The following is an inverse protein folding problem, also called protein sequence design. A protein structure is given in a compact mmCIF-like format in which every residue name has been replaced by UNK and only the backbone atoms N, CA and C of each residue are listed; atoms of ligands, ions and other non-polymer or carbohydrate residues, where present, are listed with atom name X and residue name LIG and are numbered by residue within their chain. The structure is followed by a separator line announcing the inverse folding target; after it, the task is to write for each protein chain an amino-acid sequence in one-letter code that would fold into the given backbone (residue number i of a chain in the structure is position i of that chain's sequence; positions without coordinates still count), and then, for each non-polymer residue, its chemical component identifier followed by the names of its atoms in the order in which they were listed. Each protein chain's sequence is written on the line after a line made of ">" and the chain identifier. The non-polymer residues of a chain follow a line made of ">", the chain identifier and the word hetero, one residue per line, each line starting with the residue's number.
data_IF_808136732204
#
_entry.id   IF_808136732204
#
_cell.length_a   1.000
_cell.length_b   1.000
_cell.length_c   1.000
_cell.angle_alpha   90.00
_cell.angle_beta   90.00
_cell.angle_gamma   90.00
#
_symmetry.space_group_name_H-M   'P 1'
#
loop_
_entity.id
_entity.type
_entity.pdbx_description
1 polymer ?
#
# COMPACT_ATOMS: atom_id res chain seq x y z
N UNK A 1 -32.46 47.90 21.98
CA UNK A 1 -31.73 46.53 21.98
C UNK A 1 -31.76 45.36 21.63
N UNK A 2 -31.78 45.48 20.32
CA UNK A 2 -31.97 44.14 19.19
C UNK A 2 -30.45 43.67 19.14
N UNK A 3 -30.67 42.02 19.65
CA UNK A 3 -29.13 41.11 19.69
C UNK A 3 -28.80 41.11 18.44
N UNK A 4 -27.43 41.19 17.82
CA UNK A 4 -27.06 41.16 16.76
C UNK A 4 -27.17 39.32 16.64
N UNK A 5 -28.27 39.51 15.33
CA UNK A 5 -28.34 37.89 15.37
C UNK A 5 -26.86 37.62 14.17
N UNK A 6 -26.82 36.15 14.93
CA UNK A 6 -25.16 35.61 14.79
C UNK A 6 -25.51 34.81 13.86
N UNK A 7 -26.56 35.07 12.73
CA UNK A 7 -26.63 33.89 11.64
C UNK A 7 -25.59 33.35 10.29
N UNK A 8 -24.52 34.11 10.39
CA UNK A 8 -23.31 34.36 9.80
C UNK A 8 -22.66 32.91 10.07
N UNK A 9 -22.23 33.12 11.69
CA UNK A 9 -21.74 32.32 12.64
C UNK A 9 -22.16 31.00 12.79
N UNK A 10 -23.61 30.98 12.52
CA UNK A 10 -24.22 29.41 12.52
C UNK A 10 -24.00 29.13 10.96
N UNK A 11 -24.41 29.79 9.94
CA UNK A 11 -24.16 29.76 8.48
C UNK A 11 -22.24 28.97 8.17
N UNK A 12 -21.58 29.91 8.78
CA UNK A 12 -20.30 29.19 8.81
C UNK A 12 -19.75 27.69 9.02
N UNK A 13 -20.97 27.44 10.54
CA UNK A 13 -20.48 26.51 11.32
C UNK A 13 -20.90 25.30 10.30
N UNK A 14 -21.80 25.62 9.92
CA UNK A 14 -22.83 24.38 9.23
C UNK A 14 -22.24 23.93 7.85
N UNK A 15 -21.62 25.00 7.08
CA UNK A 15 -20.41 24.83 6.20
C UNK A 15 -19.15 24.43 6.14
N UNK A 16 -18.70 24.66 7.57
CA UNK A 16 -17.75 23.84 8.32
C UNK A 16 -17.73 22.71 8.13
N UNK A 17 -18.53 22.34 8.94
CA UNK A 17 -19.76 20.45 9.21
C UNK A 17 -19.14 19.98 7.88
N UNK A 18 -20.46 20.84 6.80
CA UNK A 18 -20.48 19.75 5.53
C UNK A 18 -19.01 19.48 4.49
N UNK A 19 -18.19 19.92 4.80
CA UNK A 19 -16.74 20.28 4.18
C UNK A 19 -16.09 18.99 4.94
N UNK A 20 -16.41 19.20 6.47
CA UNK A 20 -15.08 18.10 7.69
C UNK A 20 -16.17 16.84 7.00
N UNK A 21 -17.27 17.03 6.95
CA UNK A 21 -18.28 15.31 6.52
C UNK A 21 -17.46 14.88 5.15
N UNK A 22 -17.75 15.89 4.45
CA UNK A 22 -16.98 15.22 2.60
C UNK A 22 -15.82 15.13 2.55
N UNK A 23 -15.20 15.79 3.65
CA UNK A 23 -13.73 15.36 3.63
C UNK A 23 -13.31 14.26 4.35
N UNK A 24 -14.07 13.82 5.14
CA UNK A 24 -13.35 12.08 5.87
C UNK A 24 -14.27 11.36 4.87
N UNK A 25 -14.80 11.82 3.83
CA UNK A 25 -15.75 10.80 3.06
C UNK A 25 -14.32 10.74 1.58
N UNK A 26 -14.13 12.03 1.48
CA UNK A 26 -12.61 11.80 0.72
C UNK A 26 -11.64 11.46 1.02
N UNK A 27 -10.99 11.20 2.50
CA UNK A 27 -10.25 10.21 2.94
C UNK A 27 -10.17 9.31 2.95
N UNK A 28 -11.39 8.43 2.44
CA UNK A 28 -11.04 7.13 2.78
C UNK A 28 -11.33 6.57 4.04
N UNK A 29 -11.24 7.61 5.04
CA UNK A 29 -10.78 7.07 6.44
C UNK A 29 -11.26 5.39 6.90
N UNK A 30 -12.58 5.10 6.45
CA UNK A 30 -12.96 3.81 6.79
C UNK A 30 -12.32 3.01 5.57
N UNK A 31 -10.90 2.66 5.53
CA UNK A 31 -10.01 1.89 4.98
C UNK A 31 -10.32 0.72 5.93
N UNK A 32 -10.85 -0.14 5.61
CA UNK A 32 -11.14 -1.47 6.38
C UNK A 32 -9.75 -2.25 6.26
N UNK A 33 -9.40 -2.67 7.39
CA UNK A 33 -7.96 -2.82 8.21
C UNK A 33 -7.93 -3.96 7.08
N UNK A 34 -6.50 -3.36 6.32
CA UNK A 34 -5.62 -3.96 5.73
C UNK A 34 -5.29 -5.41 6.67
N UNK A 35 -5.79 -6.58 6.60
CA UNK A 35 -5.44 -8.25 7.53
C UNK A 35 -3.59 -7.80 7.76
N UNK A 36 -3.17 -7.65 9.24
CA UNK A 36 -1.48 -7.84 9.22
C UNK A 36 -0.77 -8.90 8.20
N UNK A 37 -0.25 -8.48 7.17
CA UNK A 37 0.63 -9.44 6.74
C UNK A 37 1.04 -10.25 7.92
N UNK A 38 0.76 -11.61 8.00
CA UNK A 38 1.62 -12.58 8.94
C UNK A 38 3.41 -12.80 8.60
N UNK A 39 3.73 -12.10 9.69
CA UNK A 39 5.42 -12.44 9.65
C UNK A 39 6.07 -13.69 8.98
N UNK A 40 6.04 -13.27 7.36
CA UNK A 40 6.51 -14.70 6.91
C UNK A 40 8.07 -15.12 8.17
N UNK A 41 8.07 -16.51 9.21
CA UNK A 41 9.29 -16.53 9.12
C UNK A 41 9.91 -16.96 7.90
N UNK A 42 11.13 -16.17 7.77
CA UNK A 42 11.63 -16.00 6.44
C UNK A 42 12.57 -17.32 7.00
N UNK A 43 12.94 -18.65 6.40
CA UNK A 43 13.49 -19.83 6.81
C UNK A 43 14.24 -20.02 5.23
N UNK A 44 15.64 -19.96 5.27
CA UNK A 44 16.87 -20.06 4.75
C UNK A 44 16.88 -21.04 3.51
N UNK A 45 16.61 -20.61 2.69
CA UNK A 45 16.31 -21.12 1.14
C UNK A 45 17.70 -22.30 1.25
N UNK A 46 17.72 -23.10 1.18
CA UNK A 46 18.94 -23.72 0.65
C UNK A 46 19.18 -24.02 -0.20
N UNK A 47 18.28 -23.60 -1.79
CA UNK A 47 18.69 -23.35 -3.02
C UNK A 47 18.36 -22.26 -3.59
N UNK A 48 18.71 -22.17 -4.74
CA UNK A 48 18.04 -20.86 -5.70
C UNK A 48 16.10 -21.07 -5.48
N UNK A 49 15.53 -19.92 -5.27
CA UNK A 49 14.15 -20.12 -5.01
C UNK A 49 13.62 -18.89 -5.98
N UNK A 50 12.56 -19.73 -7.10
CA UNK A 50 11.84 -18.73 -8.12
C UNK A 50 10.47 -18.23 -6.82
N UNK A 51 10.04 -17.50 -6.93
CA UNK A 51 8.81 -17.44 -6.00
C UNK A 51 8.12 -16.13 -6.90
N UNK A 52 6.64 -16.68 -6.80
CA UNK A 52 5.69 -15.46 -7.82
C UNK A 52 4.60 -15.97 -6.80
N UNK A 53 4.56 -14.35 -6.44
CA UNK A 53 3.43 -14.19 -5.72
C UNK A 53 2.42 -13.17 -6.34
N UNK A 54 0.78 -13.01 -6.03
CA UNK A 54 -0.07 -12.18 -6.25
C UNK A 54 -0.01 -11.39 -5.64
N UNK A 55 -0.28 -10.19 -6.69
CA UNK A 55 -0.75 -8.59 -5.77
C UNK A 55 -2.10 -8.66 -5.40
N UNK A 56 -2.79 -8.35 -4.34
CA UNK A 56 -4.41 -7.93 -4.16
C UNK A 56 -4.58 -7.28 -3.53
N UNK A 57 -5.39 -6.03 -3.76
CA UNK A 57 -6.42 -5.01 -2.94
C UNK A 57 -7.66 -5.07 -3.25
N UNK A 58 -8.62 -5.20 -2.17
CA UNK A 58 -9.76 -5.20 -1.69
C UNK A 58 -10.05 -6.63 -2.41
N UNK A 59 -9.13 -7.50 -2.24
CA UNK A 59 -9.35 -8.93 -2.72
C UNK A 59 -9.57 -8.92 -4.32
N UNK A 60 -9.66 -7.78 -5.43
CA UNK A 60 -9.42 -7.93 -6.53
C UNK A 60 -7.19 -8.09 -6.65
N UNK A 61 -7.81 -9.37 -7.58
CA UNK A 61 -5.95 -8.81 -8.41
C UNK A 61 -5.78 -7.70 -9.33
N UNK A 62 -4.26 -7.26 -8.58
CA UNK A 62 -3.88 -5.90 -9.05
C UNK A 62 -2.50 -6.75 -9.88
N UNK A 63 -1.74 -7.06 -9.23
CA UNK A 63 -0.50 -7.61 -9.89
C UNK A 63 0.24 -8.96 -9.75
N UNK A 64 1.53 -8.84 -9.73
CA UNK A 64 2.25 -10.09 -9.63
C UNK A 64 3.56 -9.67 -9.07
N UNK A 65 4.01 -10.55 -8.76
CA UNK A 65 5.60 -10.49 -8.21
C UNK A 65 6.59 -11.78 -8.25
N UNK A 66 7.52 -11.64 -9.40
CA UNK A 66 8.40 -12.62 -9.55
C UNK A 66 9.94 -12.29 -8.96
N UNK A 67 10.03 -13.00 -7.94
CA UNK A 67 11.29 -12.84 -7.10
C UNK A 67 12.08 -14.12 -7.43
N UNK A 68 13.83 -13.81 -7.79
CA UNK A 68 14.41 -14.82 -7.75
C UNK A 68 15.68 -14.96 -6.78
N UNK A 69 15.84 -15.63 -5.89
CA UNK A 69 16.66 -15.75 -4.57
C UNK A 69 18.31 -16.63 -5.05
N UNK A 70 19.01 -16.20 -5.32
CA UNK A 70 20.51 -17.15 -5.93
C UNK A 70 21.22 -16.94 -4.47
N UNK A 71 21.40 -18.31 -4.05
CA UNK A 71 22.52 -18.44 -3.12
C UNK A 71 24.28 -17.93 -4.29
N UNK A 72 24.67 -17.15 -3.25
CA UNK A 72 26.56 -16.52 -3.66
C UNK A 72 27.30 -17.08 -2.52
N UNK A 73 28.58 -16.78 -2.94
CA UNK A 73 30.16 -17.31 -1.92
C UNK A 73 29.45 -16.42 -1.00
N UNK A 74 29.08 -15.36 -0.42
CA UNK A 74 29.32 -14.72 0.75
C UNK A 74 27.69 -14.61 1.16
N UNK A 75 26.66 -15.17 0.61
CA UNK A 75 25.20 -14.58 1.70
C UNK A 75 24.43 -14.85 0.23
N UNK A 76 23.49 -13.92 0.24
CA UNK A 76 22.30 -14.16 -0.80
C UNK A 76 22.36 -13.38 -1.81
N UNK A 77 22.22 -13.04 -3.10
CA UNK A 77 21.36 -12.48 -3.85
C UNK A 77 19.93 -12.52 -4.26
N UNK A 78 19.00 -10.88 -4.41
CA UNK A 78 18.06 -11.40 -4.73
C UNK A 78 17.95 -10.56 -5.76
N UNK A 79 16.84 -10.71 -6.71
CA UNK A 79 15.98 -9.91 -7.86
C UNK A 79 14.77 -9.92 -7.65
N UNK A 80 13.87 -8.94 -7.63
CA UNK A 80 12.32 -8.82 -7.66
C UNK A 80 11.97 -8.09 -8.53
N UNK A 81 11.11 -8.77 -9.58
CA UNK A 81 10.45 -7.90 -10.35
C UNK A 81 9.23 -7.60 -10.19
N UNK A 82 8.48 -6.49 -9.91
CA UNK A 82 6.60 -6.35 -9.42
C UNK A 82 6.17 -5.45 -10.59
N UNK A 83 5.11 -6.14 -11.02
CA UNK A 83 4.27 -5.76 -12.38
C UNK A 83 2.76 -5.39 -11.30
N UNK A 84 2.39 -4.52 -11.31
CA UNK A 84 0.91 -4.15 -11.10
C UNK A 84 0.26 -2.57 -11.49
N UNK A 85 -0.90 -2.66 -11.63
CA UNK A 85 -1.74 -1.67 -11.76
C UNK A 85 -2.72 -1.14 -10.77
N UNK A 86 -2.48 -0.15 -10.59
CA UNK A 86 -3.23 0.69 -9.41
C UNK A 86 -4.13 1.79 -9.81
N UNK A 87 -5.23 1.58 -9.22
CA UNK A 87 -6.04 2.83 -10.00
C UNK A 87 -6.37 4.20 -8.88
N UNK A 88 -5.68 5.16 -9.19
CA UNK A 88 -5.61 6.28 -8.61
C UNK A 88 -6.81 7.36 -9.55
N UNK A 89 -7.70 7.73 -8.53
CA UNK A 89 -8.11 9.00 -9.04
C UNK A 89 -9.74 8.15 -9.96
N UNK A 90 -9.74 6.83 -10.23
CA UNK A 90 -10.83 6.00 -11.05
C UNK A 90 -9.82 5.87 -12.51
N UNK A 91 -8.78 6.29 -12.33
CA UNK A 91 -7.69 5.90 -13.92
C UNK A 91 -6.46 4.40 -13.26
N UNK A 92 -6.65 4.14 -14.23
CA UNK A 92 -5.63 3.11 -14.03
C UNK A 92 -3.97 3.57 -14.21
N UNK A 93 -3.22 2.88 -13.28
CA UNK A 93 -2.14 2.98 -13.88
C UNK A 93 -1.23 2.06 -13.55
N UNK A 94 -0.61 1.78 -14.50
CA UNK A 94 0.17 0.27 -14.43
C UNK A 94 1.76 0.56 -13.86
N UNK A 95 2.21 0.15 -13.00
CA UNK A 95 3.51 0.44 -12.31
C UNK A 95 4.66 -0.89 -12.47
N UNK A 96 5.87 -0.88 -13.02
CA UNK A 96 7.08 -2.32 -13.05
C UNK A 96 8.15 -1.26 -11.74
N UNK A 97 8.46 -2.31 -10.60
CA UNK A 97 9.26 -1.89 -10.38
C UNK A 97 10.45 -3.13 -10.44
N UNK A 98 11.43 -2.58 -10.54
CA UNK A 98 12.61 -3.79 -10.19
C UNK A 98 13.22 -3.23 -8.99
N UNK A 99 13.69 -4.25 -7.97
CA UNK A 99 14.50 -4.24 -6.70
C UNK A 99 15.26 -5.25 -6.87
N UNK A 100 16.96 -5.08 -7.03
CA UNK A 100 18.23 -6.43 -6.70
C UNK A 100 18.62 -5.75 -5.43
N UNK A 101 18.97 -6.67 -4.82
CA UNK A 101 19.44 -6.20 -2.93
C UNK A 101 20.44 -7.63 -3.12
N UNK A 102 21.72 -7.87 -2.30
CA UNK A 102 22.80 -8.36 -1.47
C UNK A 102 22.38 -8.41 -0.29
N UNK A 103 22.39 -9.22 0.42
CA UNK A 103 21.95 -9.94 1.63
C UNK A 103 23.20 -10.91 2.33
N UNK A 104 23.03 -10.93 3.60
CA UNK A 104 24.14 -11.47 4.12
C UNK A 104 24.16 -13.24 4.30
N UNK A 105 25.11 -13.52 4.73
CA UNK A 105 24.82 -14.89 4.92
C UNK A 105 23.44 -15.28 6.07
N UNK A 106 23.09 -14.58 7.13
CA UNK A 106 22.16 -14.38 7.57
C UNK A 106 20.75 -13.90 7.49
N UNK A 107 20.78 -13.54 6.04
CA UNK A 107 19.43 -12.84 5.34
C UNK A 107 19.02 -11.39 5.85
N UNK A 108 19.63 -10.83 6.37
CA UNK A 108 19.74 -9.62 7.16
C UNK A 108 19.95 -8.60 6.00
#
# INVERSE_FOLDING_TARGET
>A
MTRPFKWPMAAGILVTIAFAVLLLIRLDFFQTQTPPVAGIKMVPPQQPQDIWMTIFQNDRKIGFVHRMLTKNENGFAFNENVFMEISTMGMPQALNLATEGQLNADMT
#
